data_IF_277966014042
#
_entry.id   IF_277966014042
#
_cell.length_a   1.000
_cell.length_b   1.000
_cell.length_c   1.000
_cell.angle_alpha   90.00
_cell.angle_beta   90.00
_cell.angle_gamma   90.00
#
_symmetry.space_group_name_H-M   'P 1'
#
loop_
_entity.id
_entity.type
_entity.pdbx_description
1 polymer ?
#
# COMPACT_ATOMS: atom_id res chain seq x y z
N UNK A 1 -22.52 -1.49 -8.71
CA UNK A 1 -21.64 -0.29 -8.25
C UNK A 1 -20.03 -1.14 -7.57
N UNK A 2 -19.20 0.12 -8.11
CA UNK A 2 -17.87 -0.76 -7.63
C UNK A 2 -17.07 -0.26 -6.04
N UNK A 3 -16.42 -2.04 -5.84
CA UNK A 3 -16.73 -2.00 -4.49
C UNK A 3 -15.32 -1.17 -3.93
N UNK A 4 -14.91 -0.32 -5.05
CA UNK A 4 -13.39 0.66 -4.10
C UNK A 4 -13.21 1.60 -5.95
N UNK A 5 -12.73 3.05 -5.06
CA UNK A 5 -12.37 3.95 -6.37
C UNK A 5 -12.07 3.64 -7.49
N UNK A 6 -12.32 4.63 -8.58
CA UNK A 6 -11.81 4.60 -9.91
C UNK A 6 -10.52 3.51 -10.36
N UNK A 7 -9.83 2.86 -10.81
CA UNK A 7 -8.67 3.01 -10.83
C UNK A 7 -8.56 4.10 -12.43
N UNK A 8 -6.81 3.59 -12.56
CA UNK A 8 -6.52 4.61 -13.89
C UNK A 8 -6.56 3.77 -15.17
N UNK A 9 -6.96 4.26 -16.16
CA UNK A 9 -6.58 3.35 -17.22
C UNK A 9 -5.59 2.25 -17.20
N UNK A 10 -6.02 0.81 -17.67
CA UNK A 10 -5.24 0.15 -17.51
C UNK A 10 -4.59 -0.26 -16.58
N UNK A 11 -5.26 -0.16 -15.30
CA UNK A 11 -4.52 -0.48 -14.00
C UNK A 11 -5.79 -1.49 -13.29
N UNK A 12 -5.51 -2.70 -13.13
CA UNK A 12 -6.37 -4.13 -12.24
C UNK A 12 -6.19 -4.06 -11.49
N UNK A 13 -7.04 -3.99 -10.41
CA UNK A 13 -6.81 -3.89 -8.95
C UNK A 13 -6.68 -5.89 -8.65
N UNK A 14 -7.52 -6.50 -9.47
CA UNK A 14 -7.47 -8.21 -9.29
C UNK A 14 -6.26 -8.63 -9.83
N UNK A 15 -5.27 -8.24 -10.69
CA UNK A 15 -3.85 -7.92 -10.70
C UNK A 15 -2.99 -7.61 -10.06
N UNK A 16 -3.15 -6.39 -9.44
CA UNK A 16 -2.16 -5.90 -7.94
C UNK A 16 -2.56 -7.01 -6.96
N UNK A 17 -3.29 -7.66 -6.49
CA UNK A 17 -3.51 -8.28 -5.55
C UNK A 17 -3.10 -9.81 -6.02
N UNK A 18 -3.35 -9.76 -7.16
CA UNK A 18 -2.38 -11.63 -7.79
C UNK A 18 -0.91 -11.70 -7.27
N UNK A 19 -0.70 -10.38 -8.28
CA UNK A 19 0.96 -10.35 -7.82
C UNK A 19 1.32 -9.86 -6.31
N UNK A 20 0.69 -9.43 -5.41
CA UNK A 20 0.70 -9.45 -4.12
C UNK A 20 0.81 -10.73 -3.36
N UNK A 21 0.05 -11.60 -3.46
CA UNK A 21 -0.43 -12.85 -3.04
C UNK A 21 0.66 -14.08 -3.44
N UNK A 22 1.30 -13.75 -5.46
CA UNK A 22 2.04 -14.44 -5.05
C UNK A 22 3.93 -14.42 -5.23
N UNK A 23 3.71 -12.79 -4.41
CA UNK A 23 4.85 -12.56 -3.82
C UNK A 23 5.18 -13.01 -2.18
N UNK A 24 4.04 -12.78 -1.63
CA UNK A 24 3.79 -13.89 -0.45
C UNK A 24 4.02 -14.86 -0.46
N UNK A 25 4.10 -16.10 -1.39
CA UNK A 25 4.60 -17.30 -1.49
C UNK A 25 5.80 -17.45 -1.92
N UNK A 26 6.49 -16.72 -2.91
CA UNK A 26 8.02 -16.39 -3.20
C UNK A 26 8.59 -16.21 -2.33
N UNK A 27 8.11 -15.30 -1.29
CA UNK A 27 9.12 -14.71 -0.02
C UNK A 27 9.20 -15.33 1.15
N UNK A 28 8.16 -17.04 1.36
CA UNK A 28 8.10 -17.64 1.97
C UNK A 28 9.01 -18.14 2.80
N UNK A 29 10.15 -18.25 1.83
CA UNK A 29 11.45 -19.00 2.65
C UNK A 29 12.22 -18.16 3.02
N UNK A 30 12.40 -17.06 1.86
CA UNK A 30 13.49 -15.93 1.50
C UNK A 30 13.47 -14.55 3.14
N UNK A 31 12.20 -14.78 3.67
CA UNK A 31 12.13 -13.74 4.77
C UNK A 31 11.67 -12.65 4.81
N UNK A 32 10.72 -11.75 5.59
CA UNK A 32 9.82 -10.81 5.46
C UNK A 32 10.17 -9.56 5.06
N UNK A 33 11.32 -9.57 5.14
CA UNK A 33 12.26 -8.09 4.25
C UNK A 33 12.61 -8.12 3.01
N UNK A 34 12.76 -9.20 2.46
CA UNK A 34 12.66 -9.29 0.97
C UNK A 34 11.32 -8.88 0.49
N UNK A 35 10.30 -9.54 1.04
CA UNK A 35 8.72 -9.26 0.53
C UNK A 35 8.96 -7.38 1.10
N UNK A 36 9.08 -6.43 2.31
CA UNK A 36 8.60 -5.43 2.86
C UNK A 36 9.49 -4.67 1.59
N UNK A 37 10.62 -5.09 1.22
CA UNK A 37 11.71 -4.05 0.16
C UNK A 37 10.84 -3.94 -1.08
N UNK A 38 10.12 -5.09 -1.77
CA UNK A 38 9.71 -5.14 -2.77
C UNK A 38 8.40 -4.62 -2.53
N UNK A 39 7.81 -4.71 -1.68
CA UNK A 39 6.26 -3.96 -1.37
C UNK A 39 6.79 -2.07 -1.08
N UNK A 40 7.82 -1.83 -0.71
CA UNK A 40 8.19 -0.56 -0.56
C UNK A 40 8.38 -0.07 -2.14
N UNK A 41 9.19 -1.04 -2.61
CA UNK A 41 9.04 -0.08 -4.32
C UNK A 41 8.45 -0.02 -4.93
N UNK A 42 7.19 -0.80 -5.24
CA UNK A 42 6.32 -0.95 -6.12
C UNK A 42 5.09 0.50 -5.07
N UNK A 43 5.07 0.88 -3.88
CA UNK A 43 4.30 1.84 -3.71
C UNK A 43 4.50 3.55 -3.05
N UNK A 44 5.97 3.50 -2.67
CA UNK A 44 6.93 4.91 -3.10
C UNK A 44 6.75 5.55 -3.88
N UNK A 45 7.01 6.79 -3.66
CA UNK A 45 6.84 7.96 -4.86
C UNK A 45 7.71 7.81 -5.99
N UNK A 46 6.91 7.96 -7.21
CA UNK A 46 7.09 6.81 -8.45
C UNK A 46 7.56 5.62 -8.51
N UNK A 47 6.60 5.35 -7.45
CA UNK A 47 6.49 3.41 -7.99
C UNK A 47 5.10 2.96 -8.57
N UNK A 48 5.64 1.57 -9.26
CA UNK A 48 4.67 1.32 -10.14
C UNK A 48 3.04 1.72 -9.55
N UNK A 49 2.87 1.58 -7.96
CA UNK A 49 1.24 1.72 -7.64
C UNK A 49 1.36 3.12 -7.44
N UNK A 50 2.34 4.12 -7.52
CA UNK A 50 1.78 5.33 -7.06
C UNK A 50 1.11 6.37 -8.00
N UNK A 51 -0.13 5.72 -7.48
CA UNK A 51 -1.14 6.48 -9.10
C UNK A 51 -1.59 7.64 -9.33
N UNK A 52 -1.17 8.25 -7.88
CA UNK A 52 -1.52 10.06 -7.81
C UNK A 52 -0.72 10.26 -9.45
N UNK A 53 0.53 9.94 -9.19
CA UNK A 53 1.37 10.03 -10.55
C UNK A 53 0.96 10.34 -12.20
N UNK A 54 0.17 9.56 -11.97
CA UNK A 54 -0.95 9.63 -13.23
C UNK A 54 -2.35 10.88 -13.14
N UNK A 55 -2.34 11.10 -12.10
CA UNK A 55 -3.62 12.31 -11.95
C UNK A 55 -3.75 11.98 -10.51
N UNK A 56 -4.25 13.12 -9.65
CA UNK A 56 -4.16 13.53 -8.23
C UNK A 56 -5.68 13.07 -8.17
N UNK A 57 -6.65 12.72 -9.14
CA UNK A 57 -7.87 11.98 -8.64
C UNK A 57 -7.73 10.45 -8.73
N UNK A 58 -6.78 10.03 -8.76
CA UNK A 58 -6.09 8.54 -8.49
C UNK A 58 -5.66 7.79 -7.00
N UNK A 59 -5.41 9.38 -6.36
CA UNK A 59 -4.43 8.63 -4.50
C UNK A 59 -5.86 8.23 -4.15
N UNK A 60 -6.90 8.24 -3.89
CA UNK A 60 -8.03 7.20 -2.91
C UNK A 60 -7.81 5.92 -3.83
N UNK A 61 -7.59 5.85 -4.58
CA UNK A 61 -7.38 4.25 -5.16
C UNK A 61 -6.30 4.04 -4.98
N UNK A 62 -5.09 4.61 -5.07
CA UNK A 62 -3.86 4.76 -4.75
C UNK A 62 -3.06 3.98 -3.30
N UNK A 63 -4.68 5.16 -2.61
CA UNK A 63 -4.53 4.53 -0.71
C UNK A 63 -5.25 3.24 -0.50
N UNK A 64 -6.04 3.20 -1.81
CA UNK A 64 -7.31 1.57 -1.69
C UNK A 64 -6.49 0.49 -1.64
N UNK A 65 -5.56 0.58 -3.39
CA UNK A 65 -4.43 -0.37 -3.39
C UNK A 65 -3.64 -0.90 -2.48
N UNK A 66 -3.08 0.29 -1.72
CA UNK A 66 -1.82 0.27 -0.74
C UNK A 66 -2.45 -1.05 0.61
N UNK A 67 -3.56 -0.49 0.97
CA UNK A 67 -4.35 -1.63 1.83
C UNK A 67 -4.69 -2.72 1.51
N UNK A 68 -4.89 -2.97 0.66
CA UNK A 68 -5.60 -4.16 -0.50
C UNK A 68 -4.09 -5.38 -0.68
N UNK A 69 -3.18 -4.62 -1.52
CA UNK A 69 -1.53 -5.37 -1.86
C UNK A 69 -1.30 -5.92 -0.70
N UNK A 70 -0.93 -4.51 0.26
CA UNK A 70 -0.30 -4.95 1.39
C UNK A 70 -0.63 -6.16 2.33
N UNK A 71 -2.35 -6.05 2.65
CA UNK A 71 -3.10 -7.30 3.19
C UNK A 71 -2.88 -8.59 2.49
N UNK A 72 -2.77 -8.83 1.21
CA UNK A 72 -2.79 -9.75 0.57
C UNK A 72 -1.07 -9.99 0.35
N UNK A 73 -0.47 -9.49 0.06
CA UNK A 73 0.95 -9.82 0.47
C UNK A 73 1.43 -10.14 2.23
N UNK A 74 0.25 -10.34 3.22
CA UNK A 74 0.10 -10.53 4.21
C UNK A 74 1.39 -10.08 5.20
N UNK A 75 1.17 -8.64 4.90
CA UNK A 75 1.78 -7.74 5.58
C UNK A 75 0.34 -6.89 6.92
N UNK A 76 1.16 -6.90 7.98
CA UNK A 76 -0.33 -6.29 8.69
C UNK A 76 -0.67 -4.62 8.79
N UNK A 77 -1.84 -5.07 9.21
CA UNK A 77 -2.76 -3.64 9.35
C UNK A 77 -1.85 -2.86 10.09
N UNK A 78 -1.41 -3.15 11.17
CA UNK A 78 -0.28 -2.13 12.11
C UNK A 78 0.87 -1.85 11.40
N UNK A 79 1.37 -2.44 10.42
CA UNK A 79 2.26 -1.90 9.91
C UNK A 79 2.03 -1.37 8.31
N UNK A 80 0.98 -1.48 7.71
CA UNK A 80 0.36 -0.97 6.97
C UNK A 80 0.00 0.53 6.87
N UNK A 81 -0.79 0.66 8.56
CA UNK A 81 -1.08 2.14 8.83
C UNK A 81 -0.17 3.14 9.20
N UNK A 82 0.84 2.79 9.82
CA UNK A 82 2.22 3.06 10.50
C UNK A 82 3.27 3.62 9.58
N UNK A 83 3.28 2.87 8.24
CA UNK A 83 4.59 3.66 6.88
C UNK A 83 3.05 4.24 6.23
N UNK A 84 2.22 4.70 6.23
CA UNK A 84 1.26 5.19 5.90
C UNK A 84 1.95 6.65 7.04
N UNK A 85 1.57 6.78 7.87
CA UNK A 85 1.28 7.78 8.85
C UNK A 85 2.75 8.20 8.56
N UNK A 86 3.97 7.52 8.04
CA UNK A 86 5.17 8.04 8.36
C UNK A 86 5.96 8.79 7.22
N UNK A 87 5.08 8.09 5.95
CA UNK A 87 5.28 8.62 4.33
C UNK A 87 4.58 9.97 3.90
N UNK A 88 3.78 10.49 5.02
CA UNK A 88 3.04 11.51 5.05
C UNK A 88 3.51 12.35 5.35
N UNK A 89 4.20 12.64 7.21
CA UNK A 89 5.59 13.36 7.79
C UNK A 89 6.55 13.46 6.91
N UNK A 90 6.75 12.74 6.11
CA UNK A 90 8.19 12.74 5.62
C UNK A 90 8.23 13.42 3.37
N UNK A 91 6.61 13.44 3.08
CA UNK A 91 6.75 13.77 2.16
C UNK A 91 7.30 15.54 1.90
N UNK A 92 7.85 15.62 1.24
CA UNK A 92 8.88 16.67 1.46
C UNK A 92 10.43 16.91 1.59
N UNK A 93 11.04 15.38 1.25
CA UNK A 93 12.24 15.01 1.96
C UNK A 93 12.73 13.72 0.91
N UNK A 94 13.33 13.73 0.13
CA UNK A 94 13.47 12.28 -0.88
C UNK A 94 14.36 11.09 -0.36
N UNK A 95 14.70 10.93 0.74
CA UNK A 95 16.21 10.13 1.28
C UNK A 95 15.39 9.31 2.62
N UNK A 96 14.35 10.05 3.55
CA UNK A 96 14.21 9.63 4.64
C UNK A 96 13.20 8.58 4.69
N UNK A 97 12.50 8.09 3.70
CA UNK A 97 11.02 6.95 3.64
C UNK A 97 11.35 6.01 4.24
N UNK A 98 12.39 4.94 4.22
CA UNK A 98 12.80 3.85 4.67
C UNK A 98 13.19 3.57 5.84
N UNK A 99 14.03 4.94 6.39
CA UNK A 99 14.20 5.13 7.82
C UNK A 99 12.87 5.28 8.94
N UNK A 100 12.03 6.20 8.32
CA UNK A 100 10.81 6.42 9.19
C UNK A 100 10.14 5.58 9.23
N UNK A 101 9.74 4.55 7.94
CA UNK A 101 9.19 3.06 8.36
C UNK A 101 9.13 2.31 9.20
N UNK A 102 10.68 2.44 9.62
CA UNK A 102 10.83 1.53 11.17
C UNK A 102 11.13 2.58 12.71
N UNK A 103 10.79 3.77 12.50
CA UNK A 103 10.39 5.03 13.76
C UNK A 103 9.50 4.60 14.25
N UNK A 104 9.62 4.45 15.62
CA UNK A 104 8.44 5.14 16.91
C UNK A 104 7.86 6.25 16.41
N UNK A 105 6.71 5.67 16.02
CA UNK A 105 5.41 7.29 16.25
C UNK A 105 5.89 9.21 15.84
N UNK A 106 4.79 9.40 15.37
CA UNK A 106 3.36 9.31 15.57
C UNK A 106 2.70 9.02 13.85
N UNK A 107 1.69 8.69 14.46
CA UNK A 107 0.06 8.14 13.20
C UNK A 107 -0.15 9.58 12.74
N UNK A 108 -0.08 9.95 11.61
CA UNK A 108 -0.47 11.10 11.17
C UNK A 108 -0.72 11.41 9.78
N UNK A 109 -1.21 10.17 9.08
CA UNK A 109 -2.05 10.59 7.56
C UNK A 109 -3.19 11.07 7.24
N UNK A 110 -3.47 11.38 6.33
CA UNK A 110 -4.76 12.21 6.15
C UNK A 110 -5.92 11.21 6.34
N UNK A 111 -7.26 11.98 7.14
CA UNK A 111 -8.25 10.95 7.51
C UNK A 111 -8.30 10.09 6.27
N UNK A 112 -8.96 10.83 5.50
CA UNK A 112 -9.87 10.22 3.90
C UNK A 112 -8.73 9.22 3.58
N UNK A 113 -7.31 9.37 3.51
CA UNK A 113 -6.17 8.21 3.02
C UNK A 113 -6.13 7.12 3.67
N UNK A 114 -6.08 7.42 5.67
CA UNK A 114 -6.54 6.42 6.07
C UNK A 114 -7.99 5.53 6.36
N UNK A 115 -8.36 5.91 5.52
CA UNK A 115 -10.31 5.31 5.75
C UNK A 115 -10.28 4.29 4.28
N UNK A 116 -9.47 5.17 3.32
CA UNK A 116 -9.16 4.00 2.04
C UNK A 116 -8.32 3.01 2.17
N UNK A 117 -7.24 2.89 2.80
CA UNK A 117 -6.17 1.90 3.39
C UNK A 117 -7.22 0.91 4.05
N UNK A 118 -8.00 1.43 5.23
CA UNK A 118 -8.69 0.74 5.82
C UNK A 118 -10.13 -0.40 5.29
N UNK A 119 -10.39 0.31 4.26
CA UNK A 119 -11.08 0.00 3.20
C UNK A 119 -10.49 -1.27 2.19
N UNK A 120 -9.73 -0.98 1.65
CA UNK A 120 -8.83 -1.59 1.06
C UNK A 120 -7.98 -3.09 1.95
N UNK A 121 -7.36 -2.84 3.02
CA UNK A 121 -7.59 -3.94 3.88
C UNK A 121 -8.67 -4.63 4.11
N UNK A 122 -9.86 -4.37 4.78
CA UNK A 122 -11.07 -4.57 5.07
C UNK A 122 -11.19 -5.44 3.13
N UNK A 123 -11.46 -4.83 2.09
CA UNK A 123 -11.50 -5.94 1.35
C UNK A 123 -10.69 -6.80 0.79
N UNK A 124 -9.12 -7.06 0.99
CA UNK A 124 -8.04 -7.84 0.81
C UNK A 124 -8.77 -9.42 1.67
N UNK A 125 -8.92 -8.78 3.08
CA UNK A 125 -9.71 -9.71 4.06
C UNK A 125 -10.75 -10.73 3.95
N UNK A 126 -11.76 -9.75 2.89
CA UNK A 126 -13.16 -10.21 2.92
C UNK A 126 -12.91 -11.35 1.74
N UNK A 127 -11.26 -11.31 1.24
CA UNK A 127 -11.52 -11.98 -0.23
C UNK A 127 -10.77 -13.58 0.12
N UNK A 128 -10.13 -13.66 1.20
CA UNK A 128 -9.30 -14.86 1.92
C UNK A 128 -10.66 -15.95 2.40
N UNK A 129 -11.74 -16.05 2.49
CA UNK A 129 -12.34 -16.99 2.78
C UNK A 129 -13.25 -17.15 1.34
#
# INVERSE_FOLDING_TARGET
>A
MNQYPSPPPGVSLDQNLEESKAQKEHFKNGGTAFLLSWFYKKVRNRGEWDYKQLGPQFESFGNFNYGATGTASGISEAVLLRAAGAAQLVSGTSQADFDAWWAEAPYGDDPVDQAWIKAGIDYAKSKEH
#
